data_IF_073573449882
#
_entry.id   IF_073573449882
#
_cell.length_a   1.000
_cell.length_b   1.000
_cell.length_c   1.000
_cell.angle_alpha   90.00
_cell.angle_beta   90.00
_cell.angle_gamma   90.00
#
_symmetry.space_group_name_H-M   'P 1'
#
loop_
_entity.id
_entity.type
_entity.pdbx_description
1 polymer ?
#
# COMPACT_ATOMS: atom_id res chain seq x y z
N UNK A 1 2.49 18.08 -4.85
CA UNK A 1 3.27 16.75 -5.07
C UNK A 1 2.67 16.29 -7.00
N UNK A 2 3.86 15.85 -7.77
CA UNK A 2 3.73 15.79 -9.09
C UNK A 2 2.92 14.03 -9.00
N UNK A 3 1.99 13.84 -9.94
CA UNK A 3 1.55 12.48 -9.88
C UNK A 3 2.14 11.94 -10.42
N UNK A 4 3.29 10.14 -9.77
CA UNK A 4 3.67 9.46 -10.15
C UNK A 4 3.26 8.60 -11.78
N UNK A 5 1.84 8.92 -12.16
CA UNK A 5 1.45 8.31 -13.61
C UNK A 5 2.29 9.00 -14.31
N UNK A 6 2.91 10.65 -14.28
CA UNK A 6 3.32 11.09 -14.98
C UNK A 6 4.65 11.06 -15.14
N UNK A 7 5.31 10.27 -14.55
CA UNK A 7 6.62 9.93 -14.63
C UNK A 7 7.29 8.25 -14.87
N UNK A 8 7.10 8.03 -15.78
CA UNK A 8 7.61 7.25 -16.57
C UNK A 8 8.97 5.80 -16.00
N UNK A 9 9.82 6.67 -15.62
CA UNK A 9 10.89 6.61 -14.70
C UNK A 9 10.80 6.05 -13.38
N UNK A 10 9.70 6.56 -13.41
CA UNK A 10 9.29 6.61 -11.07
C UNK A 10 9.58 4.60 -10.57
N UNK A 11 10.15 4.32 -9.62
CA UNK A 11 10.26 2.98 -9.24
C UNK A 11 9.25 3.27 -7.62
N UNK A 12 9.12 1.72 -7.31
CA UNK A 12 8.41 1.99 -6.16
C UNK A 12 9.97 0.74 -5.45
N UNK A 13 10.19 0.71 -4.34
CA UNK A 13 10.99 -0.33 -3.58
C UNK A 13 10.17 -1.46 -3.04
N UNK A 14 10.19 -2.57 -3.25
CA UNK A 14 9.67 -3.86 -3.00
C UNK A 14 10.11 -4.75 -2.52
N UNK A 15 9.78 -5.42 -1.21
CA UNK A 15 10.23 -6.59 -0.82
C UNK A 15 10.36 -8.11 -1.98
N UNK A 16 11.58 -8.39 -1.97
CA UNK A 16 11.94 -9.11 -2.39
C UNK A 16 10.81 -10.58 -2.57
N UNK A 17 10.14 -11.29 -1.09
CA UNK A 17 9.09 -11.65 -1.18
C UNK A 17 8.02 -11.63 -1.69
N UNK A 18 7.73 -10.54 -2.24
CA UNK A 18 6.45 -10.17 -2.90
C UNK A 18 7.15 -10.53 -4.76
N UNK A 19 8.10 -10.55 -4.99
CA UNK A 19 8.54 -10.68 -6.00
C UNK A 19 8.97 -12.05 -6.15
N UNK A 20 9.36 -13.32 -5.57
CA UNK A 20 9.53 -14.44 -5.34
C UNK A 20 8.32 -15.04 -5.25
N UNK A 21 7.41 -14.13 -4.71
CA UNK A 21 5.77 -14.41 -4.58
C UNK A 21 5.78 -15.69 -3.09
N UNK A 22 6.85 -15.76 -2.40
CA UNK A 22 7.03 -16.28 -1.11
C UNK A 22 6.14 -15.85 -0.07
N UNK A 23 5.41 -14.28 -0.40
CA UNK A 23 4.45 -13.44 0.80
C UNK A 23 3.73 -12.54 -0.20
N UNK A 24 2.94 -12.00 0.57
CA UNK A 24 1.68 -11.45 -0.10
C UNK A 24 1.44 -9.71 -0.09
N UNK A 25 1.41 -8.30 -0.19
CA UNK A 25 1.52 -7.29 -0.42
C UNK A 25 0.44 -7.14 0.61
N UNK A 26 1.27 -6.63 2.04
CA UNK A 26 0.37 -6.11 3.00
C UNK A 26 0.71 -5.00 3.86
N UNK A 27 2.04 -4.28 3.40
CA UNK A 27 2.26 -3.07 4.25
C UNK A 27 3.07 -2.20 3.03
N UNK A 28 2.08 -0.58 2.88
CA UNK A 28 3.32 0.57 2.42
C UNK A 28 3.42 1.36 2.96
N UNK A 29 4.15 2.40 2.44
CA UNK A 29 4.69 3.79 3.08
C UNK A 29 5.30 4.66 2.10
N UNK A 30 4.89 5.69 2.48
CA UNK A 30 5.88 6.56 1.06
C UNK A 30 6.38 7.54 2.01
N UNK A 31 7.41 7.42 1.57
CA UNK A 31 9.08 8.39 2.24
C UNK A 31 8.75 9.78 2.62
N UNK A 32 9.11 10.23 3.05
CA UNK A 32 8.52 11.80 3.03
C UNK A 32 10.20 12.68 2.32
N UNK A 33 10.70 11.75 2.12
CA UNK A 33 12.38 12.54 0.92
C UNK A 33 12.88 11.55 -0.17
N UNK A 34 12.30 11.02 -1.48
CA UNK A 34 12.84 10.70 -2.57
C UNK A 34 13.97 10.69 -2.26
N UNK A 35 15.09 10.03 -2.58
CA UNK A 35 16.60 10.31 -2.53
C UNK A 35 17.21 10.47 -3.94
N UNK A 36 16.78 10.21 -5.11
CA UNK A 36 16.37 10.09 -6.82
C UNK A 36 15.39 10.34 -7.04
N UNK A 37 15.42 11.26 -8.50
CA UNK A 37 14.54 11.69 -9.60
C UNK A 37 12.93 10.30 -9.91
N UNK A 38 14.07 9.24 -9.64
CA UNK A 38 13.10 8.09 -10.25
C UNK A 38 12.40 7.51 -8.70
N UNK A 39 12.71 7.57 -7.75
CA UNK A 39 12.22 7.19 -6.43
C UNK A 39 11.20 8.38 -6.38
N UNK A 40 9.93 7.41 -6.42
CA UNK A 40 8.80 7.31 -5.84
C UNK A 40 8.15 7.71 -4.28
N UNK A 41 9.01 7.07 -4.01
CA UNK A 41 8.77 7.33 -2.19
C UNK A 41 8.26 6.21 -1.99
N UNK A 42 7.79 5.43 -2.52
CA UNK A 42 6.79 4.02 -2.03
C UNK A 42 7.69 2.83 -2.03
N UNK A 43 7.58 2.85 -0.29
CA UNK A 43 8.10 1.04 0.19
C UNK A 43 6.62 0.32 0.13
N UNK A 44 6.59 -1.45 -0.74
CA UNK A 44 5.83 -2.33 -0.54
C UNK A 44 6.50 -3.10 0.17
N UNK A 45 5.81 -3.95 1.27
CA UNK A 45 6.32 -4.91 2.13
C UNK A 45 5.38 -5.86 2.45
N UNK A 46 6.01 -7.41 2.16
CA UNK A 46 4.93 -8.37 2.10
C UNK A 46 4.44 -8.47 3.85
N UNK A 47 3.79 -9.26 3.70
CA UNK A 47 2.97 -10.22 5.44
C UNK A 47 3.94 -10.73 5.81
N UNK A 48 4.76 -11.29 5.50
CA UNK A 48 5.99 -12.74 6.11
C UNK A 48 7.21 -11.46 6.15
N UNK A 49 7.51 -10.26 6.35
CA UNK A 49 8.51 -9.35 6.21
C UNK A 49 8.51 -9.15 7.80
N UNK A 50 9.98 -9.73 8.24
CA UNK A 50 10.46 -9.58 9.62
C UNK A 50 11.07 -8.32 9.72
N UNK A 51 10.96 -7.22 11.01
CA UNK A 51 12.00 -5.82 11.37
C UNK A 51 13.03 -5.80 10.78
N UNK A 52 14.31 -7.52 11.33
CA UNK A 52 14.88 -7.80 10.65
C UNK A 52 15.49 -7.91 9.13
N UNK A 53 14.68 -8.51 8.30
CA UNK A 53 14.41 -8.13 6.57
C UNK A 53 14.24 -6.93 6.33
N UNK A 54 13.47 -6.33 7.37
CA UNK A 54 13.24 -5.10 6.44
C UNK A 54 14.41 -3.92 7.09
N UNK A 55 14.94 -4.30 7.83
CA UNK A 55 16.31 -3.29 8.09
C UNK A 55 17.74 -3.42 7.05
N UNK A 56 17.46 -4.84 6.36
CA UNK A 56 18.59 -4.41 5.21
C UNK A 56 17.86 -4.08 3.34
N UNK A 57 18.65 -3.32 3.08
CA UNK A 57 18.20 -2.60 1.99
C UNK A 57 18.34 -3.11 0.33
N UNK A 58 19.55 -4.50 0.68
CA UNK A 58 19.57 -5.17 0.04
C UNK A 58 18.24 -6.51 -0.23
N UNK A 59 17.26 -6.86 0.83
CA UNK A 59 16.02 -7.33 0.50
C UNK A 59 15.13 -6.70 -0.21
N UNK A 60 15.19 -5.49 -1.25
CA UNK A 60 14.29 -4.43 -1.74
C UNK A 60 15.08 -4.21 -3.17
N UNK A 61 13.79 -4.28 -3.68
CA UNK A 61 14.13 -4.23 -5.15
C UNK A 61 13.49 -2.84 -5.94
N UNK A 62 14.18 -1.98 -6.68
CA UNK A 62 13.04 -1.28 -7.06
C UNK A 62 12.69 -2.04 -8.52
N UNK A 63 10.89 -1.62 -8.63
CA UNK A 63 10.30 -2.17 -10.11
C UNK A 63 9.60 -0.58 -9.99
N UNK A 64 9.60 -0.89 -11.38
CA UNK A 64 8.89 0.32 -12.36
C UNK A 64 7.38 -0.48 -11.92
N UNK A 65 6.81 1.47 -11.80
CA UNK A 65 5.24 1.32 -11.46
C UNK A 65 4.09 0.20 -12.38
N UNK A 66 4.40 0.01 -13.64
CA UNK A 66 3.54 -0.92 -14.32
C UNK A 66 3.68 -2.36 -13.60
N UNK A 67 5.05 -2.59 -13.55
CA UNK A 67 5.30 -4.09 -13.04
C UNK A 67 4.75 -4.36 -11.40
N UNK A 68 4.94 -3.03 -10.46
CA UNK A 68 4.28 -2.85 -9.36
C UNK A 68 2.61 -3.66 -9.51
N UNK A 69 1.77 -2.59 -10.23
CA UNK A 69 0.23 -2.57 -10.55
C UNK A 69 0.11 -4.06 -11.37
N UNK A 70 0.85 -4.49 -12.16
CA UNK A 70 0.91 -5.72 -12.16
C UNK A 70 1.00 -6.84 -11.13
N UNK A 71 1.61 -6.60 -10.22
CA UNK A 71 1.72 -7.81 -9.39
C UNK A 71 0.39 -7.65 -8.04
N UNK A 72 0.11 -6.14 -8.13
CA UNK A 72 -0.93 -5.74 -7.24
C UNK A 72 -1.61 -4.45 -7.55
N UNK A 73 -3.02 -4.99 -8.18
CA UNK A 73 -3.78 -4.10 -9.03
C UNK A 73 -4.03 -2.59 -7.98
N UNK A 74 -4.16 -2.81 -6.63
CA UNK A 74 -5.01 -2.09 -6.09
C UNK A 74 -3.90 -1.00 -5.78
N UNK A 75 -2.58 -1.23 -5.65
CA UNK A 75 -1.54 -0.03 -6.10
C UNK A 75 -2.06 1.51 -6.75
N UNK A 76 -2.69 0.94 -7.65
CA UNK A 76 -3.27 2.25 -8.39
C UNK A 76 -4.11 3.38 -7.74
N UNK A 77 -4.89 2.70 -6.80
CA UNK A 77 -6.15 3.96 -6.49
C UNK A 77 -4.95 4.42 -5.48
N UNK A 78 -3.71 4.37 -5.07
CA UNK A 78 -3.01 5.24 -3.82
C UNK A 78 -1.42 5.88 -4.27
N UNK A 79 -1.19 4.96 -5.42
CA UNK A 79 -0.08 5.74 -5.83
C UNK A 79 0.64 7.02 -5.64
N UNK A 80 -0.73 8.13 -6.14
CA UNK A 80 -0.51 9.22 -5.81
C UNK A 80 -1.01 10.37 -4.46
N UNK A 81 -1.02 9.43 -3.37
CA UNK A 81 -1.18 9.92 -2.21
C UNK A 81 0.27 10.48 -1.40
N UNK A 82 -0.20 11.48 -0.68
CA UNK A 82 1.11 12.27 -0.46
C UNK A 82 1.96 12.16 0.37
N UNK A 83 3.62 12.40 0.49
CA UNK A 83 4.37 11.66 1.36
C UNK A 83 3.85 11.50 2.65
N UNK A 84 4.67 10.62 3.48
CA UNK A 84 4.28 10.19 4.49
C UNK A 84 3.38 9.35 4.54
N UNK A 85 2.12 8.91 3.45
CA UNK A 85 1.09 8.03 3.81
C UNK A 85 1.74 6.44 3.67
N UNK A 86 1.11 5.61 5.23
CA UNK A 86 1.17 4.88 6.09
C UNK A 86 0.05 3.56 5.99
N UNK A 87 0.11 2.61 5.13
CA UNK A 87 -0.96 2.32 4.67
C UNK A 87 -0.64 0.62 4.84
N UNK A 88 -2.03 0.20 5.30
CA UNK A 88 -2.19 -1.56 5.84
C UNK A 88 -3.06 -1.92 4.38
N UNK A 89 -2.37 -3.34 3.54
CA UNK A 89 -3.73 -3.46 2.74
C UNK A 89 -4.57 -4.79 3.53
N UNK A 90 -5.75 -4.93 3.54
CA UNK A 90 -6.75 -5.99 4.10
C UNK A 90 -7.37 -6.80 2.95
N UNK A 91 -6.38 -8.39 2.68
CA UNK A 91 -7.41 -8.64 1.68
C UNK A 91 -8.28 -9.94 1.94
N UNK A 92 -8.99 -10.32 3.93
CA UNK A 92 -10.39 -11.03 3.72
C UNK A 92 -11.18 -10.37 3.06
N UNK A 93 -11.49 -11.70 2.91
CA UNK A 93 -13.03 -11.83 1.80
C UNK A 93 -14.27 -10.86 2.35
N UNK A 94 -14.63 -9.95 1.72
CA UNK A 94 -15.35 -8.98 1.95
C UNK A 94 -14.98 -7.52 2.73
N UNK A 95 -13.48 -7.44 3.07
CA UNK A 95 -13.18 -6.06 3.57
C UNK A 95 -11.78 -5.80 3.32
N UNK A 96 -11.64 -6.45 1.64
CA UNK A 96 -10.84 -5.67 0.61
C UNK A 96 -10.46 -4.26 0.70
N UNK A 97 -9.46 -3.41 0.82
CA UNK A 97 -9.13 -1.84 0.83
C UNK A 97 -7.67 -1.89 1.63
N UNK A 98 -7.19 -0.79 1.84
CA UNK A 98 -6.63 -0.11 2.30
C UNK A 98 -6.99 0.73 3.55
N UNK A 99 -6.28 0.96 4.58
CA UNK A 99 -6.34 1.34 6.01
C UNK A 99 -5.25 2.17 6.48
N UNK A 100 -5.61 3.28 7.17
CA UNK A 100 -4.40 3.85 7.73
C UNK A 100 -4.55 3.29 9.07
N UNK A 101 -3.09 3.01 9.55
CA UNK A 101 -3.41 1.53 11.01
C UNK A 101 -3.30 2.71 12.14
N UNK A 102 -2.96 4.03 12.12
CA UNK A 102 -2.82 5.25 13.12
C UNK A 102 -4.22 5.38 13.43
N UNK A 103 -5.14 5.89 12.42
CA UNK A 103 -6.47 6.25 12.54
C UNK A 103 -7.53 5.12 12.61
N UNK A 104 -7.32 3.87 11.83
CA UNK A 104 -7.88 2.89 11.85
C UNK A 104 -8.93 3.23 10.87
N UNK A 105 -9.17 4.28 9.63
CA UNK A 105 -9.97 4.66 8.86
C UNK A 105 -9.56 3.80 7.67
N UNK A 106 -10.83 3.18 6.66
CA UNK A 106 -10.01 3.05 5.44
C UNK A 106 -10.05 3.85 4.51
N UNK A 107 -9.17 4.07 3.71
CA UNK A 107 -8.70 4.83 2.98
C UNK A 107 -9.57 4.46 1.20
N UNK A 108 -10.79 5.05 1.20
CA UNK A 108 -11.71 4.54 0.10
C UNK A 108 -11.25 4.75 -1.24
N UNK A 109 -10.95 3.52 -1.74
CA UNK A 109 -10.90 2.92 -3.29
C UNK A 109 -11.49 3.70 -3.94
N UNK A 110 -11.45 4.85 -4.81
CA UNK A 110 -12.35 5.47 -5.65
C UNK A 110 -13.25 4.42 -6.39
N UNK A 111 -13.14 3.50 -6.83
CA UNK A 111 -13.86 2.69 -7.47
C UNK A 111 -14.80 2.20 -7.51
N UNK A 112 -15.63 2.14 -5.57
CA UNK A 112 -16.63 1.79 -5.26
C UNK A 112 -16.69 -0.10 -5.07
N UNK A 113 -15.59 -0.55 -5.42
CA UNK A 113 -15.49 -2.40 -5.67
C UNK A 113 -16.33 -2.86 -4.05
N UNK A 114 -15.74 -2.12 -2.74
CA UNK A 114 -15.77 -2.57 -1.76
C UNK A 114 -17.07 -1.46 -0.95
N UNK A 115 -18.17 -1.63 -0.72
CA UNK A 115 -18.30 -0.84 0.62
C UNK A 115 -18.40 -1.66 1.61
N UNK A 116 -17.81 -1.17 2.56
CA UNK A 116 -17.20 -1.61 3.89
C UNK A 116 -18.45 -1.80 4.91
N UNK A 117 -18.39 -2.72 5.07
CA UNK A 117 -19.70 -3.25 6.55
C UNK A 117 -18.98 -2.24 7.27
N UNK A 118 -19.57 -1.01 7.70
CA UNK A 118 -19.06 -0.25 8.79
C UNK A 118 -19.85 0.41 9.23
N UNK A 119 -20.39 0.86 10.40
CA UNK A 119 -21.29 1.68 10.98
C UNK A 119 -20.55 2.97 11.76
N UNK A 120 -20.70 4.04 11.86
CA UNK A 120 -20.24 4.91 12.57
C UNK A 120 -21.40 5.30 13.82
N UNK A 121 -20.54 4.47 14.84
CA UNK A 121 -21.96 4.86 15.97
C UNK A 121 -20.61 5.40 17.24
N UNK A 122 -21.32 6.61 17.84
CA UNK A 122 -20.82 7.67 18.49
C UNK A 122 -19.73 8.32 17.98
N UNK A 123 -19.29 8.75 16.74
CA UNK A 123 -18.15 9.17 16.23
C UNK A 123 -16.98 8.10 16.21
N UNK A 124 -16.77 6.63 16.41
CA UNK A 124 -16.25 5.59 16.09
C UNK A 124 -16.61 4.65 15.21
N UNK A 125 -15.95 4.56 13.85
CA UNK A 125 -15.83 3.68 13.16
C UNK A 125 -16.04 2.23 13.49
N UNK A 126 -16.86 1.46 13.50
CA UNK A 126 -17.28 0.11 13.74
C UNK A 126 -17.54 -0.56 12.66
N UNK A 127 -16.98 -2.20 12.62
CA UNK A 127 -17.20 -3.29 11.64
C UNK A 127 -18.72 -3.56 12.02
N UNK A 128 -19.70 -3.52 11.16
CA UNK A 128 -21.15 -4.07 11.24
C UNK A 128 -21.10 -5.64 10.91
N UNK A 129 -21.86 -5.99 11.92
CA UNK A 129 -21.56 -7.84 12.16
C UNK A 129 -22.44 -8.14 10.92
N UNK A 130 -23.29 -7.32 10.40
CA UNK A 130 -24.85 -7.88 8.99
C UNK A 130 -24.32 -7.92 8.58
N UNK A 131 -24.50 -9.15 7.64
CA UNK A 131 -24.48 -9.80 6.25
C UNK A 131 -26.25 -10.30 5.53
#
# INVERSE_FOLDING_TARGET
MRSVFNQPEAVVLASKHLIDGSGQLRWVYRELAPTTPQDSGWFLFADNDSEQWNADPANFMPLVIDTATALAPSLKAILDLPYGTDLVFDARPGVQGWWDPKTKTPVWLADGSVTPNIQVVAGEVIESETR
#
